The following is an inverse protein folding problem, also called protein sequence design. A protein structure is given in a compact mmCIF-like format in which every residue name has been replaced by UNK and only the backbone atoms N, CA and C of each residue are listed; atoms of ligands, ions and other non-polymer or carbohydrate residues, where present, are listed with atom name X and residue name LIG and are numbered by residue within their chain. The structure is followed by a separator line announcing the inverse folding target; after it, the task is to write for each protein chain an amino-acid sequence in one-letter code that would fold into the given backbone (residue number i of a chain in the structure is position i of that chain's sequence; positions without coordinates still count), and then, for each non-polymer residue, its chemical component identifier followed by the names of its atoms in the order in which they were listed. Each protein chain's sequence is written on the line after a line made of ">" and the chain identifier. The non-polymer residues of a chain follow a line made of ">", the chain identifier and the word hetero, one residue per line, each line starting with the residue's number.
data_IF_773560594602
#
_entry.id   IF_773560594602
#
_cell.length_a   1.000
_cell.length_b   1.000
_cell.length_c   1.000
_cell.angle_alpha   90.00
_cell.angle_beta   90.00
_cell.angle_gamma   90.00
#
_symmetry.space_group_name_H-M   'P 1'
#
loop_
_entity.id
_entity.type
_entity.pdbx_description
1 polymer ?
#
# COMPACT_ATOMS: atom_id res chain seq x y z
N UNK A 1 7.05 43.89 5.66
CA UNK A 1 7.39 42.45 5.41
C UNK A 1 6.74 41.38 5.51
N UNK A 2 6.08 40.47 4.90
CA UNK A 2 5.19 39.23 4.54
C UNK A 2 6.73 38.52 4.76
N UNK A 3 5.79 37.79 6.11
CA UNK A 3 7.31 36.43 6.22
C UNK A 3 7.47 35.47 5.41
N UNK A 4 8.03 35.57 4.53
CA UNK A 4 8.07 34.43 3.95
C UNK A 4 7.70 32.78 4.38
N UNK A 5 6.76 32.35 3.85
CA UNK A 5 6.32 31.24 4.50
C UNK A 5 7.46 29.90 4.64
N UNK A 6 7.95 29.63 5.83
CA UNK A 6 9.18 29.02 6.27
C UNK A 6 8.89 27.69 5.83
N UNK A 7 8.21 27.48 4.75
CA UNK A 7 8.12 26.14 4.15
C UNK A 7 7.36 24.73 4.84
N UNK A 8 7.12 24.99 5.49
CA UNK A 8 6.35 23.47 6.32
C UNK A 8 5.15 23.41 6.58
N UNK A 9 4.11 22.09 6.48
CA UNK A 9 3.27 22.68 6.40
C UNK A 9 2.58 22.90 8.27
N UNK A 10 1.45 23.69 7.85
CA UNK A 10 1.02 24.24 9.35
C UNK A 10 0.13 22.80 10.05
N UNK A 11 -0.56 22.55 8.91
CA UNK A 11 -1.78 21.57 9.51
C UNK A 11 -1.69 20.15 8.44
N UNK A 12 -2.02 19.49 8.79
CA UNK A 12 -2.71 17.94 7.66
C UNK A 12 -4.23 18.38 7.21
N UNK A 13 -3.95 18.50 6.06
CA UNK A 13 -5.30 18.28 5.44
C UNK A 13 -5.86 17.02 4.88
N UNK A 14 -6.91 17.23 4.62
CA UNK A 14 -8.26 16.09 3.74
C UNK A 14 -7.59 15.16 3.01
N UNK A 15 -6.50 16.06 2.06
CA UNK A 15 -5.77 15.51 0.66
C UNK A 15 -4.53 14.82 1.25
N UNK A 16 -4.10 15.51 1.80
CA UNK A 16 -2.79 14.64 2.58
C UNK A 16 -2.99 13.70 3.84
N UNK A 17 -4.53 13.36 4.33
CA UNK A 17 -4.81 12.32 5.28
C UNK A 17 -4.92 11.27 3.46
N UNK A 18 -5.86 11.42 2.89
CA UNK A 18 -6.39 9.95 2.03
C UNK A 18 -4.26 9.85 1.27
N UNK A 19 -3.59 10.43 0.83
CA UNK A 19 -2.43 10.22 1.01
C UNK A 19 -1.74 9.44 1.79
N UNK A 20 -1.54 9.53 2.99
CA UNK A 20 -0.92 8.88 4.17
C UNK A 20 -1.49 8.08 4.51
N UNK A 21 -2.73 7.60 4.19
CA UNK A 21 -3.39 6.50 4.53
C UNK A 21 -3.34 5.42 3.69
N UNK A 22 -3.33 5.81 1.95
CA UNK A 22 -2.55 4.78 0.84
C UNK A 22 -1.00 4.55 0.96
N UNK A 23 -0.46 5.62 1.45
CA UNK A 23 1.18 4.90 1.65
C UNK A 23 1.10 4.06 2.94
N UNK A 24 0.52 4.27 3.81
CA UNK A 24 0.19 2.94 5.08
C UNK A 24 -0.48 1.94 4.41
N UNK A 25 -1.18 1.28 3.16
CA UNK A 25 -1.36 0.67 3.09
C UNK A 25 -1.15 -0.15 1.84
N UNK A 26 -0.12 0.66 1.16
CA UNK A 26 0.69 -0.16 0.38
C UNK A 26 1.99 0.71 -0.09
N UNK A 27 2.47 1.02 0.95
CA UNK A 27 4.42 1.28 1.08
C UNK A 27 4.36 2.47 0.37
N UNK A 28 4.11 2.88 -0.60
CA UNK A 28 4.73 3.93 -1.48
C UNK A 28 3.46 4.30 -2.64
N UNK A 29 3.54 5.16 -3.62
CA UNK A 29 3.16 6.10 -4.57
C UNK A 29 3.66 6.89 -5.34
N UNK A 30 3.72 7.19 -6.76
CA UNK A 30 4.42 8.22 -7.48
C UNK A 30 3.40 9.72 -7.17
N UNK A 31 4.35 10.39 -7.96
CA UNK A 31 4.20 12.03 -7.72
C UNK A 31 2.81 11.83 -8.55
N UNK A 32 2.88 11.19 -9.72
CA UNK A 32 1.58 11.67 -10.77
C UNK A 32 -0.16 10.45 -10.00
N UNK A 33 1.17 9.56 -9.35
CA UNK A 33 -0.68 8.85 -8.40
C UNK A 33 -1.16 9.82 -7.06
N UNK A 34 -0.29 10.54 -6.79
CA UNK A 34 -0.28 11.34 -5.34
C UNK A 34 -1.39 12.49 -6.26
N UNK A 35 -0.63 13.06 -7.43
CA UNK A 35 -1.66 14.45 -8.03
C UNK A 35 -3.36 13.63 -8.52
N UNK A 36 -3.07 12.54 -9.28
CA UNK A 36 -4.41 12.07 -9.87
C UNK A 36 -5.04 11.96 -8.92
N UNK A 37 -5.03 11.38 -7.42
CA UNK A 37 -5.97 10.12 -6.76
C UNK A 37 -5.60 10.95 -5.22
N UNK A 38 -4.94 11.57 -4.75
CA UNK A 38 -5.11 12.19 -3.75
C UNK A 38 -4.94 13.44 -4.02
N UNK A 39 -4.65 14.44 -5.21
CA UNK A 39 -4.67 15.77 -5.47
C UNK A 39 -3.69 16.49 -4.68
N UNK A 40 -2.59 15.63 -4.23
CA UNK A 40 -1.41 16.59 -3.48
C UNK A 40 -0.57 16.40 -4.46
N UNK A 41 -0.06 17.78 -4.81
CA UNK A 41 0.78 18.33 -5.72
C UNK A 41 1.90 18.27 -5.15
N UNK A 42 3.16 18.42 -6.25
CA UNK A 42 4.35 18.56 -5.79
C UNK A 42 4.95 19.58 -4.84
N UNK A 43 4.47 20.58 -4.75
CA UNK A 43 5.00 21.80 -4.09
C UNK A 43 4.41 21.37 -2.83
N UNK A 44 3.21 20.81 -2.56
CA UNK A 44 2.63 19.64 -0.97
C UNK A 44 3.23 19.14 -0.84
N UNK A 45 3.84 17.99 -1.37
CA UNK A 45 4.89 17.31 -1.22
C UNK A 45 6.18 17.66 -0.54
N UNK A 46 6.96 18.39 -1.26
CA UNK A 46 8.21 18.62 -0.47
C UNK A 46 7.69 19.73 0.54
N UNK A 47 6.88 20.08 1.09
CA UNK A 47 6.13 20.75 2.55
C UNK A 47 6.06 19.60 3.49
N UNK A 48 5.45 18.68 2.90
CA UNK A 48 5.93 17.08 3.94
C UNK A 48 6.96 16.37 4.02
N UNK A 49 7.34 16.64 2.81
CA UNK A 49 8.51 15.82 3.23
C UNK A 49 9.70 16.39 4.16
N UNK A 50 9.79 18.05 3.82
CA UNK A 50 10.64 19.08 4.76
C UNK A 50 9.90 18.88 6.32
N UNK A 51 8.78 18.62 6.62
CA UNK A 51 8.07 18.52 7.67
C UNK A 51 8.15 17.07 8.34
N UNK A 52 8.79 15.94 8.06
CA UNK A 52 9.48 14.71 7.74
C UNK A 52 8.03 13.82 8.12
N UNK A 53 6.71 14.07 7.29
CA UNK A 53 5.91 13.17 7.11
C UNK A 53 6.00 12.23 6.11
N UNK A 54 6.88 12.53 5.00
CA UNK A 54 7.01 11.43 4.04
C UNK A 54 8.23 11.53 3.66
N UNK A 55 9.23 10.89 2.61
CA UNK A 55 10.08 10.60 2.10
C UNK A 55 9.70 10.78 0.12
N UNK A 56 10.40 11.85 -0.29
CA UNK A 56 10.79 11.27 -1.85
C UNK A 56 12.21 11.11 -2.40
N UNK A 57 12.11 10.20 -2.91
CA UNK A 57 12.90 9.34 -3.21
C UNK A 57 12.81 8.97 -5.38
N UNK A 58 13.71 9.52 -5.97
CA UNK A 58 13.92 9.70 -7.22
C UNK A 58 14.80 8.69 -7.73
N UNK A 59 14.36 7.42 -8.63
CA UNK A 59 14.92 6.58 -9.12
C UNK A 59 14.55 6.18 -10.50
N UNK A 60 14.89 5.14 -11.42
CA UNK A 60 15.28 4.62 -12.71
C UNK A 60 13.92 3.75 -12.37
N UNK A 61 12.53 4.07 -13.31
CA UNK A 61 11.38 2.57 -12.92
C UNK A 61 11.86 2.13 -14.78
N UNK A 62 11.70 1.27 -15.54
CA UNK A 62 11.64 0.55 -16.52
C UNK A 62 12.10 1.68 -17.29
N UNK A 63 13.63 2.42 -16.99
CA UNK A 63 14.27 3.39 -18.26
C UNK A 63 13.73 4.76 -17.85
N UNK A 64 12.56 4.85 -17.16
CA UNK A 64 12.22 6.12 -16.88
C UNK A 64 12.52 6.54 -15.47
N UNK A 65 12.80 7.75 -15.21
CA UNK A 65 12.64 8.74 -13.81
C UNK A 65 11.46 9.19 -13.41
N UNK A 66 11.75 8.42 -12.34
CA UNK A 66 10.18 8.14 -11.56
C UNK A 66 10.42 9.15 -9.60
N UNK A 67 9.74 9.49 -9.36
CA UNK A 67 9.86 9.95 -8.03
C UNK A 67 8.65 9.35 -6.90
N UNK A 68 9.13 8.16 -6.38
CA UNK A 68 8.16 7.37 -5.51
C UNK A 68 8.66 8.60 -3.98
N UNK A 69 6.84 8.11 -3.45
CA UNK A 69 6.64 9.00 -1.97
C UNK A 69 6.43 7.41 -1.02
N UNK A 70 6.96 7.80 0.18
CA UNK A 70 7.12 7.14 0.84
C UNK A 70 7.14 7.44 2.58
N UNK A 71 6.20 6.57 3.53
CA UNK A 71 5.95 7.27 4.93
C UNK A 71 7.44 7.19 5.73
N UNK A 72 7.61 8.21 6.01
CA UNK A 72 8.87 8.71 6.87
C UNK A 72 7.81 8.54 8.25
N UNK A 73 9.20 8.30 9.22
CA UNK A 73 8.99 7.92 10.94
C UNK A 73 7.48 8.66 11.84
N UNK A 74 7.79 9.96 11.27
CA UNK A 74 6.73 11.53 11.73
C UNK A 74 5.81 10.79 11.02
N UNK A 75 5.48 10.47 9.37
CA UNK A 75 3.88 10.01 9.46
C UNK A 75 3.73 8.70 9.15
N UNK A 76 4.32 8.17 9.85
CA UNK A 76 4.42 6.47 10.13
C UNK A 76 3.54 6.60 11.84
N UNK A 77 4.16 7.43 12.61
CA UNK A 77 3.18 7.79 13.93
C UNK A 77 2.01 8.67 13.91
N UNK A 78 1.96 9.31 12.67
CA UNK A 78 0.57 10.48 12.79
C UNK A 78 -0.36 9.08 12.07
N UNK A 79 -0.20 8.37 11.39
CA UNK A 79 -0.69 7.62 11.07
C UNK A 79 -1.46 6.49 12.13
N UNK A 80 -0.63 5.82 12.88
CA UNK A 80 -0.91 4.85 13.75
C UNK A 80 -1.98 5.83 14.89
N UNK A 81 -1.09 6.61 15.39
CA UNK A 81 -1.78 7.82 16.70
C UNK A 81 -3.33 8.30 16.14
N UNK A 82 -3.35 8.42 14.81
CA UNK A 82 -4.65 8.90 14.26
C UNK A 82 -5.78 8.69 13.62
N UNK A 83 -5.26 7.36 12.87
CA UNK A 83 -5.91 7.24 11.63
C UNK A 83 -6.13 5.32 11.85
N UNK A 84 -5.37 4.75 12.52
CA UNK A 84 -5.38 3.43 11.92
C UNK A 84 -4.86 2.59 13.29
N UNK A 85 -4.46 3.27 14.43
CA UNK A 85 -3.92 2.86 15.37
C UNK A 85 -3.07 1.81 15.77
N UNK A 86 -3.75 0.23 15.98
CA UNK A 86 -2.82 -0.84 16.21
C UNK A 86 -2.60 -1.64 14.51
N UNK A 87 -3.29 -1.19 13.84
CA UNK A 87 -2.92 -1.88 12.32
C UNK A 87 -1.01 -1.94 12.38
N UNK A 88 -0.79 -2.75 11.48
CA UNK A 88 0.62 -2.86 10.74
C UNK A 88 0.13 -2.22 9.31
N UNK A 89 1.70 -1.46 9.24
CA UNK A 89 1.73 -0.49 7.67
C UNK A 89 2.02 -1.59 6.88
N UNK A 90 1.93 -0.95 6.00
CA UNK A 90 3.35 -1.86 4.42
C UNK A 90 3.98 -1.37 4.52
N UNK A 91 5.33 -2.20 3.95
CA UNK A 91 6.51 -2.04 3.97
C UNK A 91 6.69 -2.31 2.80
N UNK A 92 7.35 -0.70 2.46
CA UNK A 92 8.01 -0.67 0.99
C UNK A 92 9.35 -1.28 0.88
N UNK A 93 9.55 -1.98 -0.28
CA UNK A 93 11.46 -2.41 -0.57
C UNK A 93 11.41 -1.99 -1.92
N UNK A 94 12.51 -1.15 -1.76
CA UNK A 94 13.26 -0.96 -2.90
C UNK A 94 13.62 -1.67 -4.09
N UNK A 95 13.89 -2.78 -4.25
CA UNK A 95 13.82 -4.08 -5.15
C UNK A 95 12.15 -4.19 -6.19
N UNK A 96 10.64 -3.94 -5.21
CA UNK A 96 9.79 -4.25 -5.91
C UNK A 96 9.45 -2.96 -6.17
N UNK A 97 9.96 -1.74 -5.98
CA UNK A 97 9.16 -0.36 -6.81
C UNK A 97 8.11 -0.49 -7.85
N UNK A 98 8.42 -1.20 -8.99
CA UNK A 98 7.25 -1.40 -9.88
C UNK A 98 5.51 -2.31 -9.63
N UNK A 99 6.00 -3.19 -8.77
CA UNK A 99 4.91 -3.62 -7.73
C UNK A 99 3.78 -3.11 -6.74
N UNK A 100 4.66 -2.19 -6.07
CA UNK A 100 4.55 -1.49 -5.09
C UNK A 100 3.49 -0.95 -5.70
N UNK A 101 3.64 0.10 -6.84
CA UNK A 101 3.38 1.32 -7.85
C UNK A 101 1.85 0.79 -8.02
N UNK A 102 2.11 -0.75 -8.64
CA UNK A 102 1.10 -1.36 -9.10
C UNK A 102 -0.12 -1.92 -8.31
N UNK A 103 0.33 -1.94 -6.94
CA UNK A 103 -0.80 -2.19 -5.98
C UNK A 103 -1.21 -0.52 -5.09
N UNK A 104 -0.63 -0.01 -5.50
CA UNK A 104 -0.57 1.48 -5.41
C UNK A 104 -2.05 1.90 -5.92
N UNK A 105 -1.85 1.86 -7.31
CA UNK A 105 -2.56 1.69 -8.55
C UNK A 105 -4.19 1.21 -8.35
N UNK A 106 -3.96 0.04 -7.47
CA UNK A 106 -5.17 -0.85 -7.35
C UNK A 106 -5.63 -0.72 -6.41
N UNK A 107 -5.21 0.12 -5.11
CA UNK A 107 -6.38 0.48 -4.38
C UNK A 107 -6.82 1.94 -4.42
N UNK A 108 -5.97 2.83 -5.32
CA UNK A 108 -6.75 3.70 -6.04
C UNK A 108 -7.82 3.84 -6.32
N UNK A 109 -8.06 2.61 -7.49
CA UNK A 109 -8.85 2.20 -8.46
C UNK A 109 -10.55 1.16 -7.66
N UNK A 110 -9.94 1.05 -6.36
CA UNK A 110 -10.75 0.57 -5.75
C UNK A 110 -12.26 1.33 -5.48
N UNK A 111 -13.55 1.03 -5.10
CA UNK A 111 -14.19 1.76 -4.71
C UNK A 111 -13.67 2.32 -3.09
N UNK A 112 -14.35 3.15 -2.52
CA UNK A 112 -13.79 4.02 -1.18
C UNK A 112 -14.31 2.72 0.05
N UNK A 113 -15.66 1.89 -0.19
CA UNK A 113 -15.82 1.13 0.80
C UNK A 113 -14.73 0.16 0.86
N UNK A 114 -14.17 -0.29 -0.20
CA UNK A 114 -13.14 -1.25 -0.36
C UNK A 114 -11.70 -0.84 0.33
N UNK A 115 -11.63 0.61 -0.15
CA UNK A 115 -10.50 1.24 0.32
C UNK A 115 -10.63 0.77 2.05
N UNK A 116 -11.55 1.63 2.29
CA UNK A 116 -11.56 1.37 3.86
C UNK A 116 -11.34 0.28 4.45
N UNK A 117 -11.61 -0.89 3.96
CA UNK A 117 -11.85 -2.40 4.57
C UNK A 117 -10.11 -2.47 4.01
N UNK A 118 -9.29 -2.06 3.50
CA UNK A 118 -8.34 -2.99 3.03
C UNK A 118 -7.00 -3.47 3.44
N UNK A 119 -6.36 -4.17 3.95
CA UNK A 119 -5.50 -4.89 4.64
C UNK A 119 -4.39 -5.00 3.92
N UNK A 120 -2.76 -4.95 4.35
CA UNK A 120 -1.78 -4.81 3.99
C UNK A 120 -1.44 -6.28 4.07
N UNK A 121 -0.23 -6.89 3.25
CA UNK A 121 0.48 -7.97 3.52
C UNK A 121 0.76 -8.08 4.81
N UNK A 122 1.69 -6.95 5.48
CA UNK A 122 2.42 -7.24 6.73
C UNK A 122 1.01 -7.50 7.74
N UNK A 123 -0.15 -6.58 7.66
CA UNK A 123 -1.15 -6.65 8.72
C UNK A 123 -1.65 -8.61 8.57
N UNK A 124 -1.64 -9.09 6.87
CA UNK A 124 -2.18 -10.23 6.88
C UNK A 124 -1.59 -11.22 7.72
N UNK A 125 -0.26 -11.20 7.39
CA UNK A 125 1.05 -11.70 8.01
C UNK A 125 0.51 -12.13 9.72
N UNK A 126 0.44 -10.73 10.54
CA UNK A 126 0.24 -10.38 11.94
C UNK A 126 -0.51 -11.46 12.13
N UNK A 127 -2.21 -11.20 11.85
CA UNK A 127 -3.18 -12.19 11.90
C UNK A 127 -3.23 -13.31 11.71
N UNK A 128 -2.17 -14.07 10.82
CA UNK A 128 -2.00 -15.16 10.53
C UNK A 128 -0.76 -16.05 11.97
N UNK A 129 -0.39 -15.26 12.36
CA UNK A 129 0.68 -15.25 13.42
C UNK A 129 -0.18 -15.48 14.82
N UNK A 130 -1.03 -14.79 15.22
CA UNK A 130 -1.99 -14.48 16.08
C UNK A 130 -2.78 -15.89 15.74
N UNK A 131 -3.60 -15.70 15.08
CA UNK A 131 -4.08 -16.97 14.91
C UNK A 131 -3.98 -18.64 15.01
N UNK A 132 -2.68 -18.86 14.47
CA UNK A 132 -1.96 -19.64 14.35
C UNK A 132 -0.80 -19.67 14.57
N UNK A 133 0.07 -19.48 16.16
CA UNK A 133 0.86 -18.98 16.20
C UNK A 133 2.33 -20.24 16.06
N UNK A 134 2.20 -21.31 15.80
CA UNK A 134 2.73 -22.39 15.18
C UNK A 134 3.44 -22.13 13.89
N UNK A 135 3.20 -21.38 13.26
CA UNK A 135 3.55 -20.39 11.59
C UNK A 135 4.45 -19.54 11.82
N UNK A 136 4.51 -19.12 12.86
CA UNK A 136 5.37 -18.04 13.09
C UNK A 136 6.90 -18.08 12.65
N UNK A 137 7.08 -16.73 11.56
CA UNK A 137 8.15 -17.32 10.94
C UNK A 137 8.59 -18.25 10.01
N UNK A 138 7.58 -18.78 9.30
CA UNK A 138 7.45 -19.94 8.73
C UNK A 138 6.59 -19.80 7.77
N UNK A 139 6.14 -19.16 7.41
CA UNK A 139 5.86 -18.99 5.86
C UNK A 139 6.44 -18.28 5.17
N UNK A 140 6.56 -18.96 3.73
CA UNK A 140 7.30 -19.16 2.39
C UNK A 140 6.99 -17.49 1.81
N UNK A 141 5.51 -17.31 2.29
CA UNK A 141 4.87 -15.99 1.12
C UNK A 141 3.63 -15.39 1.61
N UNK A 142 3.37 -14.81 1.14
CA UNK A 142 1.28 -14.39 1.64
C UNK A 142 1.17 -13.80 0.65
N UNK A 143 -0.41 -13.11 0.22
CA UNK A 143 -0.95 -12.39 -0.49
C UNK A 143 -0.61 -10.65 -0.23
N UNK A 144 -0.56 -9.84 -1.55
CA UNK A 144 -0.05 -8.47 -1.21
C UNK A 144 -0.87 -7.82 -0.30
N UNK A 145 -2.06 -8.02 -0.62
CA UNK A 145 -3.05 -7.74 -0.02
C UNK A 145 -4.84 -8.56 0.19
N UNK A 146 -5.70 -7.84 1.16
CA UNK A 146 -6.87 -8.14 0.91
C UNK A 146 -7.86 -7.13 1.16
N UNK A 147 -9.18 -7.18 0.65
CA UNK A 147 -10.57 -6.05 1.33
C UNK A 147 -11.68 -7.24 1.69
N UNK A 148 -11.90 -6.61 2.73
CA UNK A 148 -13.63 -7.32 3.02
C UNK A 148 -14.55 -6.81 2.44
N UNK A 149 -15.67 -7.64 1.73
CA UNK A 149 -16.92 -7.36 0.90
C UNK A 149 -18.02 -6.18 2.17
N UNK A 150 -19.24 -5.63 1.74
CA UNK A 150 -20.20 -5.14 2.56
C UNK A 150 -21.05 -6.68 3.12
N UNK A 151 -20.84 -7.91 2.18
CA UNK A 151 -21.77 -8.88 2.43
C UNK A 151 -20.63 -10.03 3.61
N UNK A 152 -19.39 -9.41 3.92
CA UNK A 152 -18.32 -10.23 4.43
C UNK A 152 -17.62 -10.64 4.07
N UNK A 153 -17.46 -11.26 3.10
CA UNK A 153 -16.66 -11.80 2.20
C UNK A 153 -15.34 -11.45 2.05
N UNK A 154 -13.97 -11.85 2.02
CA UNK A 154 -12.67 -11.84 1.52
C UNK A 154 -12.11 -11.98 0.41
N UNK A 155 -11.43 -10.78 -0.01
CA UNK A 155 -11.02 -10.99 -1.43
C UNK A 155 -9.46 -10.43 -1.42
N UNK A 156 -8.57 -11.62 -1.94
CA UNK A 156 -7.36 -11.55 -1.65
C UNK A 156 -6.68 -10.51 -3.29
N UNK A 157 -5.64 -9.76 -2.76
CA UNK A 157 -4.91 -9.08 -4.00
C UNK A 157 -3.81 -9.27 -4.30
N UNK A 158 -3.92 -9.67 -5.20
CA UNK A 158 -2.12 -10.33 -5.54
C UNK A 158 -1.77 -9.64 -7.03
N UNK A 159 -0.53 -8.78 -7.10
CA UNK A 159 -0.14 -8.44 -8.15
C UNK A 159 1.17 -9.33 -8.99
N UNK A 160 0.67 -9.71 -9.98
CA UNK A 160 1.33 -10.77 -10.90
C UNK A 160 2.75 -10.31 -11.56
N UNK A 161 4.02 -10.62 -10.91
CA UNK A 161 4.88 -10.05 -11.36
C UNK A 161 5.29 -11.04 -13.06
N UNK A 162 6.22 -10.80 -13.51
CA UNK A 162 6.75 -11.28 -15.22
C UNK A 162 6.85 -12.72 -15.09
N UNK A 163 7.73 -12.92 -13.61
CA UNK A 163 8.61 -14.48 -12.91
C UNK A 163 7.61 -15.34 -12.56
N UNK A 164 5.94 -14.88 -12.16
CA UNK A 164 5.75 -15.96 -11.16
C UNK A 164 5.19 -17.72 -12.28
N UNK A 165 5.88 -18.26 -11.48
CA UNK A 165 5.79 -19.47 -11.82
C UNK A 165 4.47 -20.44 -11.40
N UNK A 166 3.61 -21.34 -11.70
CA UNK A 166 2.71 -21.79 -11.27
C UNK A 166 2.71 -22.12 -9.75
N UNK A 167 4.05 -22.68 -9.76
CA UNK A 167 4.39 -23.16 -8.31
C UNK A 167 3.96 -22.24 -7.37
N UNK A 168 4.11 -20.34 -7.72
CA UNK A 168 4.53 -19.30 -6.70
C UNK A 168 2.53 -19.18 -6.41
N UNK A 169 1.95 -19.17 -7.89
CA UNK A 169 -0.11 -18.68 -8.05
C UNK A 169 -0.13 -20.17 -6.79
N UNK A 170 0.15 -21.19 -6.82
CA UNK A 170 -0.30 -22.42 -6.27
C UNK A 170 -0.50 -22.21 -4.73
N UNK A 171 0.60 -21.05 -4.19
CA UNK A 171 1.39 -21.43 -2.70
C UNK A 171 0.91 -19.98 -2.42
N UNK A 172 0.47 -19.39 -3.07
CA UNK A 172 -0.38 -17.94 -2.79
C UNK A 172 -2.19 -18.28 -2.93
N UNK A 173 -2.53 -19.33 -3.54
CA UNK A 173 -3.74 -19.85 -3.12
C UNK A 173 -4.45 -20.74 -1.95
N UNK A 174 -3.11 -21.59 -1.87
CA UNK A 174 -2.94 -22.12 -0.60
C UNK A 174 -3.15 -21.58 0.62
N UNK A 175 -2.62 -20.07 1.00
CA UNK A 175 -2.08 -19.16 2.32
C UNK A 175 -3.57 -18.39 2.38
N UNK A 176 -4.03 -18.02 1.01
CA UNK A 176 -5.50 -17.33 0.85
C UNK A 176 -6.83 -17.93 1.70
N UNK A 177 -6.66 -19.45 0.89
CA UNK A 177 -7.95 -19.98 1.14
C UNK A 177 -7.73 -20.86 2.63
N UNK A 178 -6.63 -21.21 2.83
CA UNK A 178 -6.16 -21.86 4.17
C UNK A 178 -6.21 -21.38 4.95
N UNK A 179 -5.49 -19.79 5.36
CA UNK A 179 -5.18 -18.85 6.38
C UNK A 179 -5.77 -17.32 6.32
N UNK A 180 -6.08 -16.93 5.55
CA UNK A 180 -7.18 -16.02 5.22
C UNK A 180 -8.57 -15.95 5.64
N UNK A 181 -9.24 -17.04 4.93
CA UNK A 181 -10.35 -17.20 4.75
C UNK A 181 -10.94 -16.73 2.57
N UNK A 182 -9.82 -16.49 1.88
CA UNK A 182 -10.01 -16.05 0.57
C UNK A 182 -11.30 -16.65 -0.11
N UNK A 183 -12.20 -16.06 -0.57
CA UNK A 183 -13.67 -16.44 -0.93
C UNK A 183 -12.95 -16.62 -2.86
N UNK A 184 -12.21 -15.61 -3.08
CA UNK A 184 -11.23 -15.64 -4.04
C UNK A 184 -10.26 -15.08 -3.95
N UNK A 185 -8.97 -14.68 -5.59
CA UNK A 185 -8.31 -13.70 -5.58
C UNK A 185 -8.41 -13.09 -6.68
N UNK A 186 -7.81 -11.44 -6.73
CA UNK A 186 -8.34 -10.41 -7.58
C UNK A 186 -6.33 -10.36 -8.14
N UNK A 187 -6.70 -11.23 -9.13
CA UNK A 187 -4.57 -11.09 -9.86
C UNK A 187 -4.39 -9.74 -11.00
N UNK A 188 -3.49 -9.28 -10.59
CA UNK A 188 -3.48 -7.90 -11.27
C UNK A 188 -1.53 -8.08 -11.92
N UNK A 189 -2.59 -8.29 -13.30
CA UNK A 189 -1.18 -8.12 -13.79
C UNK A 189 -0.81 -6.81 -14.20
N UNK A 190 0.61 -6.67 -14.85
CA UNK A 190 1.60 -4.99 -15.42
C UNK A 190 0.01 -4.14 -16.27
N UNK A 191 -0.59 -4.66 -16.26
CA UNK A 191 -1.13 -3.96 -17.20
C UNK A 191 -2.90 -3.14 -16.64
N UNK A 192 -2.56 -3.98 -15.11
CA UNK A 192 -4.01 -3.78 -14.45
C UNK A 192 -5.01 -4.57 -14.67
N UNK A 193 -5.18 -5.09 -15.33
CA UNK A 193 -5.91 -6.58 -15.91
C UNK A 193 -6.25 -7.28 -14.77
N UNK A 194 -6.95 -7.30 -14.48
CA UNK A 194 -7.88 -8.23 -13.41
C UNK A 194 -8.13 -9.89 -13.96
N UNK A 195 -7.28 -10.69 -13.63
CA UNK A 195 -8.02 -12.39 -14.21
C UNK A 195 -8.42 -13.18 -12.80
N UNK A 196 -9.85 -14.07 -13.53
CA UNK A 196 -10.30 -14.62 -12.08
C UNK A 196 -9.75 -15.77 -12.18
N UNK A 197 -9.31 -16.60 -11.31
CA UNK A 197 -8.92 -18.07 -10.86
C UNK A 197 -9.47 -18.52 -9.98
#
# INVERSE_FOLDING_TARGET
>A
MAKQPNGYIRQITKRDKKLLVQLAKTGMATVEQSEKYAEVKIKRLKRLERSKYIKLTTLINGGKETTIIQLNKKGKNYIRETLMYDQKLAVASPDHVSHDIQLAETYYRLEPEFQATFICEHELISQIYEDKPYLTNKLETCIDAAIITVTGETIGIEVIGKTYTQSDINSKIQIAKSHLNCTKINWINNTGKIFKY
#
